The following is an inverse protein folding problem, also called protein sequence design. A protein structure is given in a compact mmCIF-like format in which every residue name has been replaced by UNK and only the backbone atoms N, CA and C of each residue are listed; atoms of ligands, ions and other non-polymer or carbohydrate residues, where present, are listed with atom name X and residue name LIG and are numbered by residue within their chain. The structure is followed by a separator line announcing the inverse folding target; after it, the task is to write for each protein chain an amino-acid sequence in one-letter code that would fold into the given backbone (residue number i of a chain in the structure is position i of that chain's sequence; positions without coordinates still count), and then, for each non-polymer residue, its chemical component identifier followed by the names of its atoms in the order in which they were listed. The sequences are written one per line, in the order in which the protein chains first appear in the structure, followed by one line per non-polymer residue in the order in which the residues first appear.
data_IF_122135516617
#
_entry.id   IF_122135516617
#
_cell.length_a   1.000
_cell.length_b   1.000
_cell.length_c   1.000
_cell.angle_alpha   90.00
_cell.angle_beta   90.00
_cell.angle_gamma   90.00
#
_symmetry.space_group_name_H-M   'P 1'
#
loop_
_entity.id
_entity.type
_entity.pdbx_description
1 polymer ?
#
# COMPACT_ATOMS: atom_id res chain seq x y z
N UNK A 1 10.56 12.21 13.07
CA UNK A 1 11.32 11.27 12.90
C UNK A 1 10.94 9.94 13.36
N UNK A 2 10.79 8.83 11.99
CA UNK A 2 11.12 7.36 12.29
C UNK A 2 11.80 6.61 12.26
N UNK A 3 11.65 4.75 12.78
CA UNK A 3 12.81 4.27 12.68
C UNK A 3 13.93 4.38 11.79
N UNK A 4 13.11 4.18 10.34
CA UNK A 4 13.79 4.56 8.92
C UNK A 4 13.90 6.29 8.43
N UNK A 5 13.67 7.17 9.06
CA UNK A 5 13.64 7.87 8.40
C UNK A 5 14.49 9.24 9.78
N UNK A 6 15.23 9.45 10.04
CA UNK A 6 16.34 10.47 10.95
C UNK A 6 16.44 11.43 10.37
N UNK A 7 15.85 12.68 11.02
CA UNK A 7 16.23 13.44 10.39
C UNK A 7 16.73 15.18 11.58
N UNK A 8 17.49 15.50 11.77
CA UNK A 8 18.42 16.53 12.25
C UNK A 8 17.38 17.32 12.91
N UNK A 9 16.97 18.11 12.11
CA UNK A 9 15.65 18.57 12.39
C UNK A 9 14.27 18.69 11.80
N UNK A 10 13.01 18.42 12.69
CA UNK A 10 11.89 18.40 12.09
C UNK A 10 11.07 19.78 11.12
N UNK A 11 11.30 18.97 9.37
CA UNK A 11 10.63 20.09 9.03
C UNK A 11 9.70 20.69 9.52
N UNK A 12 9.00 22.37 9.27
CA UNK A 12 8.08 23.15 9.16
C UNK A 12 6.90 22.62 8.56
N UNK A 13 5.51 22.21 9.80
CA UNK A 13 4.62 22.07 8.38
C UNK A 13 4.20 23.19 8.22
N UNK A 14 3.89 23.40 6.36
CA UNK A 14 3.17 24.22 5.50
C UNK A 14 2.05 23.51 5.01
N UNK A 15 1.17 24.68 4.53
CA UNK A 15 0.08 24.20 4.10
C UNK A 15 0.25 24.03 2.19
N UNK A 16 -0.01 22.58 2.01
CA UNK A 16 0.84 21.97 0.85
C UNK A 16 -1.10 23.27 -0.24
N UNK A 17 -0.53 23.71 -0.91
CA UNK A 17 -1.88 24.78 -1.60
C UNK A 17 -2.83 24.22 -2.17
N UNK A 18 -2.57 23.40 -2.97
CA UNK A 18 -3.30 22.42 -3.83
C UNK A 18 -2.60 20.98 -4.01
N UNK A 19 -3.19 19.87 -3.57
CA UNK A 19 -2.59 18.48 -3.37
C UNK A 19 -2.91 17.61 -3.97
N UNK A 20 -2.91 17.07 -5.64
CA UNK A 20 -3.79 16.67 -6.71
C UNK A 20 -3.55 15.03 -6.56
N UNK A 21 -4.72 14.37 -5.96
CA UNK A 21 -4.42 13.13 -5.55
C UNK A 21 -4.95 12.33 -7.17
N UNK A 22 -4.08 11.76 -7.45
CA UNK A 22 -3.93 10.97 -8.31
C UNK A 22 -3.89 9.36 -8.35
N UNK A 23 -5.18 8.51 -9.22
CA UNK A 23 -5.05 7.44 -8.95
C UNK A 23 -4.29 6.51 -9.63
N UNK A 24 -3.54 7.03 -10.73
CA UNK A 24 -2.44 5.99 -11.38
C UNK A 24 -1.33 6.20 -10.61
N UNK A 25 -1.03 7.31 -10.15
CA UNK A 25 0.54 7.34 -8.88
C UNK A 25 -0.09 5.91 -7.87
N UNK A 26 -1.13 6.48 -7.28
CA UNK A 26 -1.55 5.34 -6.11
C UNK A 26 -0.90 3.82 -6.79
N UNK A 27 -1.65 3.41 -8.02
CA UNK A 27 -1.71 2.14 -8.43
C UNK A 27 -0.07 1.78 -8.52
N UNK A 28 0.69 2.57 -8.46
CA UNK A 28 2.34 2.34 -8.79
C UNK A 28 3.03 2.04 -6.65
N UNK A 29 1.70 2.22 -6.02
CA UNK A 29 2.10 1.77 -4.52
C UNK A 29 1.61 0.69 -4.13
N UNK A 30 0.79 -0.18 -4.86
CA UNK A 30 0.16 -1.59 -5.00
C UNK A 30 0.89 -2.73 -5.73
N UNK A 31 1.12 -3.07 -4.89
CA UNK A 31 1.57 -4.76 -5.32
C UNK A 31 1.41 -5.48 -6.02
N UNK A 32 1.42 -6.27 -6.84
CA UNK A 32 0.56 -7.16 -7.95
C UNK A 32 -1.26 -8.08 -7.14
N UNK A 33 -0.80 -8.64 -5.92
CA UNK A 33 -1.73 -9.01 -5.26
C UNK A 33 -2.84 -7.50 -4.90
N UNK A 34 -2.12 -6.55 -4.38
CA UNK A 34 -3.45 -5.46 -4.08
C UNK A 34 -3.54 -4.77 -5.29
N UNK A 35 -3.82 -4.90 -6.87
CA UNK A 35 -3.67 -3.95 -7.66
C UNK A 35 -4.96 -3.06 -8.18
N UNK A 36 -5.88 -4.29 -7.81
CA UNK A 36 -7.27 -3.80 -7.97
C UNK A 36 -7.94 -2.99 -6.71
N UNK A 37 -7.16 -2.88 -5.92
CA UNK A 37 -7.46 -1.39 -4.46
C UNK A 37 -7.25 -0.44 -5.37
N UNK A 38 -8.21 0.45 -4.59
CA UNK A 38 -8.39 2.11 -5.43
C UNK A 38 -7.55 2.78 -4.70
N UNK A 39 -6.38 3.12 -4.52
CA UNK A 39 -5.45 4.10 -3.93
C UNK A 39 -5.30 5.68 -4.38
N UNK A 40 -5.12 6.32 -3.84
CA UNK A 40 -4.90 7.54 -4.58
C UNK A 40 -4.12 8.71 -3.77
N UNK A 41 -2.78 8.91 -4.54
CA UNK A 41 -1.58 9.04 -3.62
C UNK A 41 -1.08 11.15 -3.99
N UNK A 42 -0.86 11.77 -3.64
CA UNK A 42 -0.79 13.16 -4.25
C UNK A 42 0.93 12.73 -4.36
N UNK A 43 1.45 14.36 -5.48
CA UNK A 43 2.73 14.63 -5.89
C UNK A 43 3.28 14.44 -4.01
N UNK A 44 4.83 14.33 -3.91
CA UNK A 44 5.24 14.73 -2.62
C UNK A 44 5.51 16.59 -2.54
N UNK A 45 5.41 16.87 -1.71
CA UNK A 45 6.20 18.22 -1.54
C UNK A 45 7.74 18.60 -0.90
N UNK A 46 8.49 19.22 -1.47
CA UNK A 46 9.62 18.90 -1.60
C UNK A 46 10.26 19.96 -0.49
N UNK A 47 11.40 19.40 0.64
CA UNK A 47 11.98 20.13 1.90
C UNK A 47 13.10 19.59 2.00
N UNK A 48 14.36 21.06 1.95
CA UNK A 48 15.44 20.85 1.84
C UNK A 48 15.63 19.96 2.96
N UNK A 49 16.32 19.42 3.33
CA UNK A 49 17.38 18.96 4.51
C UNK A 49 18.43 19.31 4.70
N UNK A 50 19.02 20.30 5.01
CA UNK A 50 20.31 20.98 5.29
C UNK A 50 21.15 21.13 4.13
N UNK A 51 22.92 20.83 4.30
CA UNK A 51 23.46 21.63 3.40
C UNK A 51 23.89 20.31 2.44
N UNK A 52 22.92 19.04 2.77
CA UNK A 52 22.90 18.34 1.44
C UNK A 52 22.31 18.15 0.41
N UNK A 53 22.30 17.26 -0.81
CA UNK A 53 21.93 17.73 -2.37
C UNK A 53 20.48 17.01 -2.19
N UNK A 54 20.40 15.64 -1.46
CA UNK A 54 19.08 15.17 -1.23
C UNK A 54 17.77 16.31 -0.59
N UNK A 55 16.51 16.47 -1.20
CA UNK A 55 15.23 16.76 -0.95
C UNK A 55 14.64 15.37 0.00
N UNK A 56 14.00 15.95 1.21
CA UNK A 56 12.94 15.28 1.52
C UNK A 56 11.56 15.01 0.84
N UNK A 57 10.83 14.17 0.77
CA UNK A 57 9.45 14.71 -0.09
C UNK A 57 8.27 14.21 1.34
N UNK A 58 7.95 14.98 1.45
CA UNK A 58 6.06 14.40 2.03
C UNK A 58 5.14 14.30 1.33
N UNK A 59 4.43 13.19 0.81
CA UNK A 59 3.26 12.67 0.35
C UNK A 59 2.47 11.97 1.40
N UNK A 60 0.84 12.23 0.55
CA UNK A 60 -0.45 11.26 1.34
C UNK A 60 -0.89 10.41 0.15
N UNK A 61 -2.13 9.73 0.68
CA UNK A 61 -2.90 8.96 0.08
C UNK A 61 -3.82 8.77 1.02
N UNK A 62 -5.19 8.56 -0.20
CA UNK A 62 -6.52 7.41 0.71
C UNK A 62 -6.64 6.57 -0.46
N UNK A 63 -7.07 5.53 0.42
CA UNK A 63 -7.72 4.39 0.12
C UNK A 63 -9.47 4.40 -0.23
N UNK A 64 -9.47 4.47 -1.52
CA UNK A 64 -11.54 4.40 -1.46
C UNK A 64 -12.07 2.72 -0.87
N UNK A 65 -12.37 2.62 -0.31
CA UNK A 65 -12.55 1.22 0.43
C UNK A 65 -11.86 0.31 1.19
N UNK A 66 -10.97 0.72 2.11
CA UNK A 66 -9.57 0.32 2.40
C UNK A 66 -10.32 -0.85 3.42
N UNK A 67 -11.85 -0.96 4.12
CA UNK A 67 -11.82 -1.58 4.90
C UNK A 67 -12.24 -3.38 4.20
N UNK A 68 -12.33 -3.21 2.78
CA UNK A 68 -12.51 -4.27 1.74
C UNK A 68 -11.24 -4.62 0.87
N UNK A 69 -10.22 -3.78 1.34
CA UNK A 69 -9.34 -3.72 0.10
C UNK A 69 -8.35 -5.15 0.40
N UNK A 70 -7.86 -5.37 -0.69
CA UNK A 70 -6.57 -6.53 -0.74
C UNK A 70 -5.68 -6.36 0.13
N UNK A 71 -5.07 -5.43 -0.26
CA UNK A 71 -4.07 -4.64 1.00
C UNK A 71 -4.50 -4.56 2.40
N UNK A 72 -5.83 -4.08 3.06
CA UNK A 72 -5.76 -5.06 4.57
C UNK A 72 -6.01 -6.35 4.59
N UNK A 73 -6.31 -6.68 3.84
CA UNK A 73 -6.45 -8.68 3.75
C UNK A 73 -4.92 -9.09 4.36
N UNK A 74 -4.22 -8.37 3.20
CA UNK A 74 -2.67 -8.65 3.19
C UNK A 74 -2.12 -8.39 4.60
N UNK A 75 -2.55 -7.29 4.95
CA UNK A 75 -1.87 -6.61 6.46
C UNK A 75 -2.25 -7.58 7.68
N UNK A 76 -3.91 -7.94 7.48
CA UNK A 76 -4.18 -9.28 8.33
C UNK A 76 -3.58 -10.50 8.14
N UNK A 77 -3.80 -10.91 6.75
CA UNK A 77 -3.54 -12.42 7.22
C UNK A 77 -1.90 -12.79 7.35
N UNK A 78 -1.12 -11.41 7.36
CA UNK A 78 0.62 -11.39 7.68
C UNK A 78 0.67 -11.31 9.08
N UNK A 79 -0.72 -10.93 9.72
CA UNK A 79 -0.26 -10.61 10.91
C UNK A 79 0.49 -9.67 11.40
N UNK A 80 0.61 -8.19 10.45
CA UNK A 80 1.53 -7.45 10.80
C UNK A 80 0.92 -6.72 11.82
N UNK A 81 2.24 -6.35 12.97
CA UNK A 81 1.39 -5.47 13.96
C UNK A 81 1.52 -3.93 13.74
N UNK A 82 0.55 -3.33 14.76
CA UNK A 82 0.55 -1.85 14.39
C UNK A 82 1.93 -1.19 14.44
N UNK A 83 2.40 0.10 14.18
CA UNK A 83 3.32 0.67 14.57
C UNK A 83 3.25 1.43 15.56
N UNK A 84 3.78 1.58 16.96
CA UNK A 84 3.65 1.58 18.34
C UNK A 84 3.86 3.32 18.65
N UNK A 85 4.72 4.21 17.52
CA UNK A 85 5.26 5.23 17.77
C UNK A 85 4.46 5.83 16.89
N UNK A 86 3.76 5.66 15.36
CA UNK A 86 3.47 6.09 14.69
C UNK A 86 1.83 6.25 14.73
N UNK A 87 1.23 7.43 14.55
CA UNK A 87 -0.47 7.58 14.47
C UNK A 87 -0.69 8.03 13.21
N UNK A 88 -1.66 8.01 12.72
CA UNK A 88 -2.09 8.47 11.49
C UNK A 88 -2.69 10.28 12.02
N UNK A 89 -1.62 10.93 11.28
CA UNK A 89 -1.54 12.70 11.20
C UNK A 89 -2.99 13.17 10.79
N UNK A 90 -4.32 12.81 10.25
CA UNK A 90 -5.30 12.84 9.86
C UNK A 90 -6.40 12.42 10.96
N UNK A 91 -6.33 11.28 11.66
CA UNK A 91 -7.26 11.04 12.12
C UNK A 91 -7.21 10.07 13.25
N UNK A 92 -5.89 10.13 13.91
CA UNK A 92 -5.27 9.74 15.13
C UNK A 92 -5.11 8.55 15.37
N UNK A 93 -5.73 7.42 14.62
CA UNK A 93 -5.67 5.62 14.56
C UNK A 93 -4.26 5.36 14.23
N UNK A 94 -4.33 3.88 14.71
CA UNK A 94 -2.85 3.00 14.65
C UNK A 94 -2.58 2.49 12.93
N UNK A 95 -1.68 2.94 12.83
CA UNK A 95 -1.15 2.39 11.56
C UNK A 95 0.09 1.05 11.26
N UNK A 96 -0.19 0.44 10.06
CA UNK A 96 0.97 -0.18 10.00
C UNK A 96 1.83 0.61 8.86
N UNK A 97 2.84 -0.18 8.87
CA UNK A 97 4.23 0.17 8.37
C UNK A 97 3.88 -0.61 7.09
N UNK A 98 4.06 0.20 6.03
CA UNK A 98 4.13 -0.96 4.71
C UNK A 98 5.35 -1.25 4.05
N UNK A 99 6.34 -0.96 4.65
CA UNK A 99 8.08 -1.28 4.17
C UNK A 99 8.14 -2.68 5.60
N UNK A 100 7.44 -2.79 6.91
CA UNK A 100 8.06 -3.63 7.79
C UNK A 100 6.78 -4.77 7.35
N UNK A 101 5.44 -4.42 6.35
CA UNK A 101 4.84 -5.66 5.59
C UNK A 101 5.52 -5.87 4.50
N UNK A 102 6.31 -5.55 3.67
CA UNK A 102 7.36 -6.07 2.34
C UNK A 102 6.39 -5.92 1.65
N UNK A 103 5.38 -4.87 1.65
CA UNK A 103 3.93 -4.49 0.62
C UNK A 103 4.35 -3.21 -0.22
N UNK A 104 5.87 -3.09 -0.41
CA UNK A 104 6.33 -1.48 -0.46
C UNK A 104 6.95 -1.98 -2.34
N UNK A 105 6.31 -1.67 -3.44
CA UNK A 105 6.68 -1.98 -4.34
C UNK A 105 7.46 -1.40 -5.11
N UNK A 106 8.82 -1.57 -6.21
CA UNK A 106 9.64 -0.64 -6.77
C UNK A 106 9.19 0.28 -7.17
N UNK A 107 8.27 0.42 -7.62
CA UNK A 107 7.14 1.12 -8.98
C UNK A 107 6.58 2.69 -7.88
N UNK A 108 7.10 2.42 -6.72
CA UNK A 108 6.74 3.43 -6.04
C UNK A 108 7.81 4.56 -5.72
N UNK A 109 8.98 4.44 -5.58
CA UNK A 109 9.86 4.75 -5.67
C UNK A 109 10.20 5.59 -6.68
N UNK A 110 10.10 4.80 -7.71
CA UNK A 110 10.27 5.21 -9.16
C UNK A 110 9.27 7.06 -9.44
N UNK A 111 7.98 6.40 -8.59
CA UNK A 111 6.69 7.53 -9.37
C UNK A 111 7.03 8.55 -8.08
N UNK A 112 7.71 8.78 -6.86
CA UNK A 112 8.15 9.63 -6.12
C UNK A 112 9.26 10.26 -6.94
N UNK A 113 10.22 10.11 -7.69
CA UNK A 113 11.61 10.55 -7.99
C UNK A 113 12.04 9.72 -7.03
N UNK A 114 12.33 8.80 -6.14
CA UNK A 114 13.45 8.81 -5.07
C UNK A 114 13.83 7.30 -5.81
N UNK A 115 15.65 7.50 -5.42
CA UNK A 115 16.11 5.68 -5.18
C UNK A 115 15.29 4.93 -4.86
N UNK A 116 15.25 3.75 -5.22
CA UNK A 116 14.97 2.42 -4.55
C UNK A 116 15.30 2.27 -2.99
N UNK A 117 14.19 1.39 -2.24
CA UNK A 117 14.26 1.98 -1.01
C UNK A 117 14.19 2.89 -0.01
N UNK A 118 14.31 3.78 -0.45
CA UNK A 118 14.75 4.92 0.22
C UNK A 118 13.19 5.88 0.39
N UNK A 119 12.15 5.07 1.05
CA UNK A 119 10.69 5.49 1.22
C UNK A 119 10.53 4.30 2.22
N UNK A 120 9.38 5.55 3.09
CA UNK A 120 8.35 4.82 4.34
C UNK A 120 7.20 5.24 4.08
N UNK A 121 6.46 4.47 3.95
CA UNK A 121 4.66 5.24 4.11
C UNK A 121 4.21 4.14 5.27
N UNK A 122 3.60 4.50 5.57
CA UNK A 122 2.26 3.97 6.91
C UNK A 122 0.65 3.96 6.49
N UNK A 123 -0.14 3.33 6.59
CA UNK A 123 -1.80 3.01 6.47
C UNK A 123 -2.18 2.88 7.55
N UNK A 124 -3.55 3.88 8.06
CA UNK A 124 -3.92 3.48 8.87
C UNK A 124 -5.58 2.61 9.12
N UNK A 125 -5.81 2.17 9.48
CA UNK A 125 -7.11 1.69 10.03
C UNK A 125 -8.53 2.42 9.20
N UNK A 126 -8.46 3.38 8.72
CA UNK A 126 -9.62 4.09 8.05
C UNK A 126 -8.69 3.70 6.29
N UNK A 127 -7.43 3.90 6.14
CA UNK A 127 -7.28 3.47 4.37
C UNK A 127 -6.14 5.26 4.31
N UNK A 128 -6.27 6.15 5.57
CA UNK A 128 -4.96 6.79 5.20
C UNK A 128 -4.00 6.35 5.10
N UNK A 129 -3.11 6.85 3.66
CA UNK A 129 -1.76 7.19 3.41
C UNK A 129 -1.19 8.39 4.39
N UNK A 130 -0.09 8.32 4.94
CA UNK A 130 0.88 8.95 4.94
C UNK A 130 2.43 8.77 4.62
N UNK A 131 3.25 9.25 4.05
CA UNK A 131 4.48 8.58 3.97
C UNK A 131 5.90 9.94 3.48
N UNK A 132 7.05 9.73 3.66
CA UNK A 132 8.07 10.09 3.54
C UNK A 132 9.01 9.55 2.55
N UNK A 133 10.29 10.23 1.76
CA UNK A 133 11.07 9.40 0.72
C UNK A 133 11.81 10.76 0.79
N UNK A 134 13.41 10.04 -0.02
CA UNK A 134 14.53 10.62 -0.13
C UNK A 134 14.76 11.12 -1.83
N UNK A 135 14.22 12.33 -2.15
CA UNK A 135 14.41 12.64 -3.77
C UNK A 135 15.53 12.90 -4.15
N UNK A 136 15.50 12.61 -5.43
CA UNK A 136 17.25 12.48 -6.33
C UNK A 136 17.28 13.37 -6.44
N UNK A 137 18.16 14.49 -6.19
CA UNK A 137 18.46 15.57 -6.83
C UNK A 137 18.87 15.86 -7.95
N UNK A 138 18.23 16.35 -9.14
CA UNK A 138 17.91 16.90 -10.32
C UNK A 138 19.31 17.23 -11.20
N UNK A 139 20.08 16.45 -10.85
CA UNK A 139 21.96 17.10 -11.24
C UNK A 139 21.84 16.88 -12.70
N UNK A 140 21.90 17.04 -13.50
CA UNK A 140 21.67 16.66 -15.36
C UNK A 140 22.61 15.68 -15.60
N UNK A 141 22.25 14.30 -15.50
CA UNK A 141 22.77 13.67 -16.40
C UNK A 141 21.61 12.00 -16.42
N UNK A 142 21.00 12.67 -17.49
CA UNK A 142 20.02 11.35 -18.45
C UNK A 142 20.40 9.79 -18.15
N UNK A 143 21.15 9.19 -17.19
CA UNK A 143 21.31 7.87 -17.38
C UNK A 143 20.03 6.98 -17.10
N UNK A 144 19.54 6.69 -18.72
CA UNK A 144 18.71 5.38 -18.93
C UNK A 144 18.51 4.57 -18.33
N UNK A 145 17.95 4.61 -17.22
CA UNK A 145 17.28 3.80 -16.26
C UNK A 145 16.80 2.42 -17.16
N UNK A 146 17.36 1.58 -17.69
CA UNK A 146 16.49 0.16 -19.08
C UNK A 146 15.83 -0.22 -18.25
N UNK A 147 14.30 -0.27 -19.28
CA UNK A 147 13.22 -0.64 -19.10
C UNK A 147 13.24 -2.26 -18.52
N UNK A 148 13.95 -2.93 -17.54
CA UNK A 148 14.02 -4.01 -16.69
C UNK A 148 12.61 -4.97 -16.72
N UNK A 149 12.67 -5.41 -16.93
CA UNK A 149 11.59 -6.86 -17.18
C UNK A 149 10.78 -6.79 -15.73
N UNK A 150 9.11 -7.66 -15.79
CA UNK A 150 8.58 -7.75 -14.61
C UNK A 150 9.33 -8.93 -13.90
N UNK A 151 9.95 -8.19 -12.93
CA UNK A 151 10.52 -9.73 -11.89
C UNK A 151 9.66 -10.41 -11.28
N UNK A 152 9.04 -12.16 -11.04
CA UNK A 152 8.20 -12.46 -10.66
C UNK A 152 8.50 -12.68 -9.28
N UNK A 153 7.52 -11.74 -8.39
CA UNK A 153 8.05 -12.25 -6.92
C UNK A 153 7.44 -13.46 -6.74
N UNK A 154 8.35 -15.00 -6.93
CA UNK A 154 8.15 -15.41 -6.30
C UNK A 154 8.14 -15.29 -4.76
N UNK A 155 6.63 -16.03 -4.07
CA UNK A 155 7.14 -16.01 -2.59
C UNK A 155 5.24 -16.79 -2.72
N UNK A 156 5.32 -18.06 -1.56
CA UNK A 156 4.56 -19.00 -1.58
C UNK A 156 4.01 -18.92 -0.58
N UNK A 157 2.96 -19.18 -0.19
CA UNK A 157 2.00 -18.82 1.34
C UNK A 157 0.50 -19.52 0.27
N UNK A 158 0.33 -20.90 0.35
CA UNK A 158 -0.89 -21.72 0.63
C UNK A 158 -2.01 -21.16 1.61
N UNK A 159 -2.92 -20.47 1.52
CA UNK A 159 -4.07 -20.53 1.80
C UNK A 159 -5.34 -21.11 1.34
N UNK A 160 -5.36 -22.11 1.93
CA UNK A 160 -6.56 -23.19 1.76
C UNK A 160 -8.28 -22.27 2.46
N UNK A 161 -8.90 -21.47 1.47
CA UNK A 161 -10.48 -21.33 1.60
C UNK A 161 -11.38 -21.89 1.53
N UNK A 162 -11.57 -22.83 2.39
CA UNK A 162 -12.74 -23.64 2.62
C UNK A 162 -14.17 -23.16 1.85
N UNK A 163 -14.38 -23.76 0.65
CA UNK A 163 -15.74 -23.40 -0.01
C UNK A 163 -16.65 -23.56 0.35
N UNK A 164 -17.69 -22.59 0.17
CA UNK A 164 -19.03 -22.14 0.41
C UNK A 164 -19.60 -22.67 -1.27
N UNK A 165 -20.40 -23.97 -1.10
CA UNK A 165 -21.40 -24.44 -1.98
C UNK A 165 -22.43 -24.25 -1.74
N UNK A 166 -23.24 -23.40 -2.35
CA UNK A 166 -24.90 -23.43 -2.25
C UNK A 166 -25.05 -22.65 -3.82
N UNK A 167 -26.28 -23.66 -4.01
CA UNK A 167 -27.04 -23.49 -5.53
C UNK A 167 -26.74 -24.58 -6.91
N UNK A 168 -27.34 -25.49 -7.01
CA UNK A 168 -29.06 -25.35 -7.37
C UNK A 168 -29.88 -26.60 -8.00
N UNK A 169 -30.77 -26.56 -8.01
CA UNK A 169 -31.79 -27.24 -9.07
C UNK A 169 -31.91 -28.72 -9.05
N UNK A 170 -33.39 -29.09 -8.28
CA UNK A 170 -34.29 -29.47 -9.02
C UNK A 170 -34.03 -30.88 -9.92
N UNK A 171 -34.52 -32.14 -10.37
CA UNK A 171 -35.06 -32.55 -11.11
C UNK A 171 -36.30 -33.67 -10.39
N UNK A 172 -37.46 -33.66 -11.13
CA UNK A 172 -38.52 -34.91 -11.15
C UNK A 172 -38.50 -36.43 -11.26
N UNK A 173 -38.88 -37.42 -10.91
CA UNK A 173 -38.67 -38.65 -11.44
C UNK A 173 -38.95 -39.88 -10.82
N UNK A 174 -40.36 -40.15 -10.22
CA UNK A 174 -40.71 -41.33 -10.72
C UNK A 174 -40.53 -42.43 -9.83
N UNK A 175 -41.02 -43.26 -8.55
CA UNK A 175 -40.79 -44.90 -8.95
C UNK A 175 -40.94 -45.23 -7.52
N UNK A 176 -42.62 -45.78 -7.06
CA UNK A 176 -42.89 -46.93 -6.55
C UNK A 176 -42.28 -47.44 -4.88
N UNK A 177 -42.87 -47.43 -4.43
CA UNK A 177 -43.06 -48.59 -3.00
C UNK A 177 -42.07 -49.30 -2.20
N UNK A 178 -42.35 -48.92 -1.02
CA UNK A 178 -43.68 -50.05 0.18
C UNK A 178 -43.48 -49.71 1.54
N UNK A 179 -44.41 -49.57 1.94
CA UNK A 179 -44.56 -50.23 3.55
C UNK A 179 -43.93 -50.25 4.73
N UNK A 180 -43.92 -49.69 5.65
CA UNK A 180 -44.45 -50.35 6.87
C UNK A 180 -44.70 -49.29 7.98
N UNK A 181 -46.20 -48.95 8.31
CA UNK A 181 -46.28 -48.96 9.80
C UNK A 181 -45.99 -49.43 11.12
N UNK A 182 -45.71 -48.74 11.94
CA UNK A 182 -46.14 -48.91 13.57
C UNK A 182 -46.01 -47.50 14.27
#
# INVERSE_FOLDING_TARGET
STRNFKLSRPSPGHFAGASRFSKTSGRSFLTKKCRADLLFVSDPCEHPVGDKEDDLGIYRGVFRGFLRSNTRACLIGRQVAFDDRVRCPYCGTRVWSMTAARLVPKSAARRLGSRDGRLEYFVCVNGHLHGTCWLVPLSSDEENCEEGEEEEDEDGGDFNGEAYKKHEKVTNGTGSRSSLMF
#
